data_IF_499079291813
#
_entry.id   IF_499079291813
#
_cell.length_a   1.000
_cell.length_b   1.000
_cell.length_c   1.000
_cell.angle_alpha   90.00
_cell.angle_beta   90.00
_cell.angle_gamma   90.00
#
_symmetry.space_group_name_H-M   'P 1'
#
loop_
_entity.id
_entity.type
_entity.pdbx_description
1 polymer ?
#
# COMPACT_ATOMS: atom_id res chain seq x y z
N UNK A 1 -8.95 65.47 -11.61
CA UNK A 1 -9.81 64.23 -12.09
C UNK A 1 -9.29 63.28 -11.74
N UNK A 2 -8.31 62.65 -12.16
CA UNK A 2 -7.76 61.52 -12.66
C UNK A 2 -7.18 60.94 -11.30
N UNK A 3 -6.10 61.52 -10.22
CA UNK A 3 -5.85 61.08 -8.95
C UNK A 3 -7.58 60.76 -8.24
N UNK A 4 -8.40 61.85 -8.33
CA UNK A 4 -9.88 61.56 -7.39
C UNK A 4 -10.24 59.86 -8.14
N UNK A 5 -10.39 60.08 -9.48
CA UNK A 5 -10.88 58.63 -9.82
C UNK A 5 -10.31 57.40 -9.22
N UNK A 6 -8.34 57.64 -9.61
CA UNK A 6 -7.98 56.57 -9.07
C UNK A 6 -8.00 56.06 -7.92
N UNK A 7 -7.94 57.32 -6.46
CA UNK A 7 -8.33 57.27 -4.89
C UNK A 7 -10.07 56.24 -4.83
N UNK A 8 -10.82 56.53 -5.43
CA UNK A 8 -11.91 56.30 -5.00
C UNK A 8 -12.27 54.84 -5.41
N UNK A 9 -11.31 54.62 -7.56
CA UNK A 9 -11.44 52.88 -7.19
C UNK A 9 -10.57 52.18 -6.62
N UNK A 10 -9.51 52.46 -5.94
CA UNK A 10 -8.72 51.99 -5.13
C UNK A 10 -9.24 51.53 -3.97
N UNK A 11 -10.30 52.69 -3.36
CA UNK A 11 -10.66 52.63 -2.16
C UNK A 11 -12.23 51.75 -2.33
N UNK A 12 -12.39 51.51 -3.34
CA UNK A 12 -14.25 50.91 -3.64
C UNK A 12 -13.66 49.51 -3.37
N UNK A 13 -12.42 49.33 -4.48
CA UNK A 13 -11.98 47.60 -4.21
C UNK A 13 -11.55 47.27 -3.14
N UNK A 14 -11.33 47.84 -2.13
CA UNK A 14 -10.58 47.62 -1.36
C UNK A 14 -12.20 47.21 -0.09
N UNK A 15 -13.06 48.44 -0.29
CA UNK A 15 -14.79 48.16 0.87
C UNK A 15 -15.49 47.13 -0.17
N UNK A 16 -15.56 46.66 -1.25
CA UNK A 16 -15.93 45.56 -2.18
C UNK A 16 -15.17 44.04 -1.27
N UNK A 17 -14.09 44.20 -0.60
CA UNK A 17 -13.43 42.81 -0.03
C UNK A 17 -14.29 42.99 1.63
N UNK A 18 -15.36 42.76 1.74
CA UNK A 18 -16.08 41.84 2.81
C UNK A 18 -14.71 41.57 3.59
N UNK A 19 -14.54 42.16 4.57
CA UNK A 19 -13.60 41.57 6.03
C UNK A 19 -13.78 40.56 5.97
N UNK A 20 -12.92 39.52 5.57
CA UNK A 20 -12.77 37.88 6.07
C UNK A 20 -12.46 37.92 7.84
N UNK A 21 -13.50 36.98 8.39
CA UNK A 21 -13.49 37.12 9.72
C UNK A 21 -12.55 35.58 10.11
N UNK A 22 -12.85 34.66 9.27
CA UNK A 22 -12.14 33.36 9.85
C UNK A 22 -12.56 32.45 8.62
N UNK A 23 -11.93 31.33 8.28
CA UNK A 23 -11.40 30.07 7.63
C UNK A 23 -10.71 30.18 6.47
N UNK A 24 -10.25 29.49 5.91
CA UNK A 24 -9.67 29.15 4.71
C UNK A 24 -9.67 30.33 3.80
N UNK A 25 -7.96 31.15 3.15
CA UNK A 25 -7.92 31.68 2.83
C UNK A 25 -7.67 31.04 0.89
N UNK A 26 -8.41 31.97 -0.04
CA UNK A 26 -7.66 31.81 -1.18
C UNK A 26 -6.96 32.26 -2.09
N UNK A 27 -6.03 31.86 -2.24
CA UNK A 27 -4.51 32.54 -3.07
C UNK A 27 -4.10 32.22 -4.25
N UNK A 28 -3.70 32.79 -5.17
CA UNK A 28 -2.91 32.22 -5.95
C UNK A 28 -1.82 31.80 -6.07
N UNK A 29 -1.52 30.44 -6.83
CA UNK A 29 -0.88 29.58 -6.52
C UNK A 29 0.67 30.59 -6.48
N UNK A 30 1.24 31.37 -6.79
CA UNK A 30 2.29 32.09 -7.30
C UNK A 30 2.79 33.15 -6.01
N UNK A 31 1.49 33.37 -5.20
CA UNK A 31 1.27 34.33 -4.56
C UNK A 31 1.53 32.98 -2.98
N UNK A 32 0.94 32.31 -2.79
CA UNK A 32 0.99 31.25 -1.80
C UNK A 32 3.23 30.24 -2.00
N UNK A 33 3.39 30.41 -3.32
CA UNK A 33 4.40 29.70 -3.24
C UNK A 33 5.47 30.91 -3.12
N UNK A 34 5.40 31.57 -2.74
CA UNK A 34 6.43 32.84 -2.46
C UNK A 34 6.15 33.24 -0.44
N UNK A 35 5.02 33.00 -0.18
CA UNK A 35 4.64 33.33 1.56
C UNK A 35 5.54 31.80 1.96
N UNK A 36 5.30 30.52 1.23
CA UNK A 36 5.85 29.46 1.52
C UNK A 36 7.68 29.46 1.89
N UNK A 37 8.02 29.84 0.38
CA UNK A 37 9.48 30.56 0.85
C UNK A 37 9.97 31.12 1.83
N UNK A 38 8.94 32.47 2.06
CA UNK A 38 9.57 33.90 2.52
C UNK A 38 9.03 33.24 4.06
N UNK A 39 8.38 32.45 4.52
CA UNK A 39 8.38 31.88 5.83
C UNK A 39 9.25 31.10 5.65
N UNK A 40 10.40 30.52 4.86
CA UNK A 40 11.22 29.14 5.13
C UNK A 40 9.92 27.53 5.27
N UNK A 41 8.88 28.07 4.58
CA UNK A 41 8.09 26.42 4.57
C UNK A 41 7.65 25.66 3.14
N UNK A 42 8.38 26.51 2.58
CA UNK A 42 8.59 25.42 1.22
C UNK A 42 9.26 24.18 1.14
N UNK A 43 8.46 23.27 1.21
CA UNK A 43 8.73 21.63 0.61
C UNK A 43 9.98 21.60 -0.63
N UNK A 44 10.70 20.88 -0.76
CA UNK A 44 11.69 20.61 -1.83
C UNK A 44 10.58 19.47 -2.68
N UNK A 45 9.75 18.60 -2.26
CA UNK A 45 8.19 18.62 -3.18
C UNK A 45 7.30 19.61 -3.74
N UNK A 46 7.12 19.37 -4.82
CA UNK A 46 6.47 20.51 -5.63
C UNK A 46 5.56 19.53 -6.91
N UNK A 47 3.94 20.36 -7.05
CA UNK A 47 3.14 20.17 -7.93
C UNK A 47 2.67 21.25 -8.79
N UNK A 48 2.97 21.40 -9.82
CA UNK A 48 3.10 22.50 -11.05
C UNK A 48 3.37 24.03 -10.66
N UNK A 49 4.50 23.25 -10.21
CA UNK A 49 5.33 24.89 -9.58
C UNK A 49 5.31 25.02 -8.13
N UNK A 50 4.68 24.52 -7.45
CA UNK A 50 3.75 24.71 -6.04
C UNK A 50 4.67 24.35 -5.14
N UNK A 51 5.40 24.76 -4.21
CA UNK A 51 6.19 23.36 -3.01
C UNK A 51 4.95 23.31 -2.46
N UNK A 52 4.92 21.76 -1.44
CA UNK A 52 3.95 22.00 -1.02
C UNK A 52 4.58 22.13 1.13
N UNK A 53 4.09 22.38 1.69
CA UNK A 53 4.40 22.60 3.47
C UNK A 53 5.36 21.46 3.85
N UNK A 54 6.61 22.32 3.88
CA UNK A 54 8.11 21.66 4.56
C UNK A 54 7.46 20.32 5.39
N UNK A 55 7.69 19.35 5.71
CA UNK A 55 7.76 18.29 6.32
C UNK A 55 5.83 17.86 6.63
N UNK A 56 4.98 17.86 5.10
CA UNK A 56 3.80 18.09 5.18
C UNK A 56 3.83 16.43 4.37
N UNK A 57 4.95 16.07 3.57
CA UNK A 57 5.04 14.73 2.84
C UNK A 57 4.77 13.77 3.95
N UNK A 58 5.03 13.91 5.21
CA UNK A 58 4.56 12.56 6.55
C UNK A 58 3.30 12.45 6.75
N UNK A 59 2.54 13.38 6.25
CA UNK A 59 0.83 13.86 6.64
C UNK A 59 0.17 12.87 5.24
N UNK A 60 0.87 12.22 4.76
CA UNK A 60 -0.21 11.62 4.01
C UNK A 60 -0.64 12.63 2.33
N UNK A 61 -0.68 12.39 1.17
CA UNK A 61 -1.35 13.09 0.34
C UNK A 61 -2.64 12.65 -0.43
N UNK A 62 -3.84 13.62 -0.35
CA UNK A 62 -5.14 12.82 -1.10
C UNK A 62 -5.04 13.08 -2.34
N UNK A 63 -4.98 12.82 -2.84
CA UNK A 63 -5.33 13.00 -4.94
C UNK A 63 -6.15 12.77 -5.42
N UNK A 64 -7.74 13.67 -5.39
CA UNK A 64 -9.02 13.64 -5.82
C UNK A 64 -9.09 14.39 -7.03
N UNK A 65 -10.20 13.48 -7.97
CA UNK A 65 -10.65 14.08 -9.04
C UNK A 65 -11.10 12.97 -10.09
N UNK A 66 -12.38 13.08 -11.08
CA UNK A 66 -12.76 12.69 -12.13
C UNK A 66 -11.74 11.94 -12.65
N UNK A 67 -12.17 11.18 -13.77
CA UNK A 67 -11.17 10.51 -14.80
C UNK A 67 -11.01 11.53 -16.16
N UNK A 68 -9.96 11.06 -16.26
CA UNK A 68 -9.20 12.99 -16.86
C UNK A 68 -8.92 13.97 -16.16
N UNK A 69 -8.73 13.90 -14.82
CA UNK A 69 -8.20 15.73 -14.59
C UNK A 69 -6.97 15.61 -14.07
N UNK A 70 -5.91 14.73 -14.61
CA UNK A 70 -4.57 15.19 -14.61
C UNK A 70 -4.05 14.44 -13.26
N UNK A 71 -5.10 13.29 -11.83
CA UNK A 71 -4.09 12.42 -11.19
C UNK A 71 -2.69 11.72 -11.52
N UNK A 72 -3.04 11.17 -12.53
CA UNK A 72 -1.37 10.34 -13.15
C UNK A 72 -0.40 11.58 -13.95
N UNK A 73 -0.96 12.77 -14.11
CA UNK A 73 0.08 13.65 -14.30
C UNK A 73 0.60 14.26 -12.87
N UNK A 74 -0.20 14.40 -11.70
CA UNK A 74 0.86 14.29 -10.62
C UNK A 74 1.72 13.48 -10.09
N UNK A 75 1.22 12.14 -10.40
CA UNK A 75 2.08 11.34 -10.09
C UNK A 75 3.37 11.30 -11.08
N UNK A 76 3.14 11.62 -12.04
CA UNK A 76 4.50 11.63 -12.98
C UNK A 76 5.27 12.67 -12.78
N UNK A 77 5.16 14.25 -11.86
CA UNK A 77 5.72 14.93 -11.81
C UNK A 77 6.03 14.63 -10.17
N UNK A 78 5.67 13.99 -9.28
CA UNK A 78 5.71 13.35 -8.18
C UNK A 78 7.23 12.52 -7.96
N UNK A 79 7.19 11.35 -8.84
CA UNK A 79 8.03 9.89 -9.05
C UNK A 79 9.85 10.63 -9.52
N UNK A 80 10.00 11.74 -10.48
CA UNK A 80 11.02 12.27 -10.68
C UNK A 80 11.63 12.98 -9.30
N UNK A 81 10.61 13.99 -8.96
CA UNK A 81 11.34 14.23 -7.83
C UNK A 81 11.70 13.53 -6.72
N UNK A 82 10.75 12.06 -6.35
CA UNK A 82 11.34 11.28 -5.46
C UNK A 82 12.75 10.85 -5.44
N UNK A 83 12.85 10.41 -6.48
CA UNK A 83 14.11 9.88 -7.53
C UNK A 83 15.54 10.79 -7.10
N UNK A 84 15.28 12.39 -7.82
CA UNK A 84 16.00 13.50 -7.85
C UNK A 84 16.34 13.42 -6.23
N UNK A 85 15.65 13.06 -5.32
CA UNK A 85 15.55 13.25 -3.91
C UNK A 85 16.27 11.92 -3.18
N UNK A 86 16.78 10.95 -3.86
CA UNK A 86 17.06 9.58 -3.41
C UNK A 86 16.48 9.26 -2.26
N UNK A 87 14.60 9.27 -2.47
CA UNK A 87 13.70 8.96 -1.55
C UNK A 87 13.45 8.10 -2.07
N UNK A 88 13.33 7.05 -1.31
CA UNK A 88 12.46 5.05 -2.04
C UNK A 88 10.78 5.38 -1.79
N UNK A 89 10.44 4.87 -3.02
CA UNK A 89 9.21 4.86 -2.74
C UNK A 89 8.32 2.99 -3.63
N UNK A 90 7.26 2.65 -2.88
CA UNK A 90 6.29 1.73 -3.10
C UNK A 90 5.13 1.80 -4.11
N UNK A 91 5.26 1.46 -5.37
CA UNK A 91 4.37 1.88 -6.32
C UNK A 91 3.34 1.04 -6.94
N UNK A 92 1.80 0.83 -6.29
CA UNK A 92 0.85 -0.41 -7.11
C UNK A 92 0.91 -0.09 -8.67
N UNK A 93 1.70 0.04 -9.56
CA UNK A 93 1.03 -0.20 -10.40
C UNK A 93 0.35 -0.92 -11.47
N UNK A 94 -1.22 -0.47 -11.33
CA UNK A 94 -2.04 -1.53 -11.73
C UNK A 94 -2.31 -1.96 -13.63
N UNK A 95 -1.68 -0.93 -14.13
CA UNK A 95 -1.62 -0.62 -15.56
C UNK A 95 -0.26 -0.85 -16.20
N UNK A 96 1.20 -0.77 -15.52
CA UNK A 96 2.22 -1.22 -16.21
C UNK A 96 2.74 -0.02 -16.40
N UNK A 97 2.02 1.12 -16.43
CA UNK A 97 2.18 2.76 -17.06
C UNK A 97 3.50 3.38 -16.54
N UNK A 98 3.96 3.05 -14.78
CA UNK A 98 4.64 3.86 -14.18
C UNK A 98 6.35 2.74 -14.64
N UNK A 99 5.57 1.45 -14.30
CA UNK A 99 7.28 0.57 -14.68
C UNK A 99 7.68 0.85 -16.23
N UNK A 100 6.69 0.77 -17.12
CA UNK A 100 6.89 1.12 -18.59
C UNK A 100 7.87 2.64 -18.62
N UNK A 101 7.70 3.57 -17.71
CA UNK A 101 7.85 5.06 -18.14
C UNK A 101 9.50 5.40 -17.22
N UNK A 102 9.55 4.27 -16.13
CA UNK A 102 10.27 4.98 -14.65
C UNK A 102 11.17 3.57 -14.64
N UNK A 103 10.94 2.70 -14.37
CA UNK A 103 11.46 1.60 -14.43
C UNK A 103 13.44 1.32 -14.46
N UNK A 104 14.03 1.53 -13.80
CA UNK A 104 15.81 1.59 -13.55
C UNK A 104 15.93 -0.25 -13.63
N UNK A 105 16.21 -1.27 -14.70
CA UNK A 105 16.23 -2.21 -14.32
C UNK A 105 17.36 -2.86 -13.29
N UNK A 106 18.36 -1.88 -12.86
CA UNK A 106 19.84 -1.64 -12.43
C UNK A 106 19.64 -1.55 -10.70
N UNK A 107 18.66 -0.72 -10.30
CA UNK A 107 18.56 -0.79 -9.53
C UNK A 107 16.82 -0.97 -8.48
N UNK A 108 15.48 -0.72 -9.37
CA UNK A 108 14.21 -1.29 -8.73
C UNK A 108 13.94 -2.37 -8.91
N UNK A 109 13.44 -2.69 -7.89
CA UNK A 109 12.77 -4.29 -7.46
C UNK A 109 11.36 -4.17 -8.44
N UNK A 110 10.98 -5.21 -9.21
CA UNK A 110 9.46 -5.28 -9.82
C UNK A 110 9.17 -6.95 -8.60
N UNK A 111 7.87 -6.41 -8.50
CA UNK A 111 7.23 -7.87 -8.12
C UNK A 111 6.01 -7.97 -8.53
N UNK A 112 6.19 -9.17 -9.67
CA UNK A 112 5.20 -9.51 -10.22
C UNK A 112 5.19 -10.79 -10.62
N UNK A 113 4.24 -11.88 -10.35
CA UNK A 113 4.52 -13.43 -10.25
C UNK A 113 4.80 -13.88 -11.30
N UNK A 114 3.94 -13.42 -12.50
CA UNK A 114 3.84 -13.27 -13.98
C UNK A 114 4.62 -13.23 -14.75
N UNK A 115 5.91 -11.91 -13.94
CA UNK A 115 6.95 -11.44 -15.10
C UNK A 115 8.00 -11.91 -14.78
N UNK A 116 9.07 -12.12 -15.87
CA UNK A 116 9.98 -13.51 -15.62
C UNK A 116 10.69 -13.09 -15.16
N UNK A 117 11.45 -11.49 -15.12
CA UNK A 117 12.46 -10.78 -14.44
C UNK A 117 11.67 -10.22 -12.86
N UNK A 118 11.12 -10.53 -12.48
CA UNK A 118 10.19 -10.42 -11.40
C UNK A 118 11.29 -10.62 -10.10
N UNK A 119 11.57 -9.70 -9.25
CA UNK A 119 12.00 -10.40 -7.59
C UNK A 119 10.64 -11.29 -7.28
N UNK A 120 11.07 -12.81 -6.43
CA UNK A 120 10.19 -13.58 -5.88
C UNK A 120 10.48 -13.14 -4.47
N UNK A 121 8.82 -12.87 -4.18
CA UNK A 121 8.71 -12.95 -2.97
C UNK A 121 7.89 -14.35 -2.30
N UNK A 122 8.08 -14.60 -1.06
CA UNK A 122 7.51 -15.79 -0.43
C UNK A 122 6.57 -14.67 0.89
N UNK A 123 5.51 -15.43 1.32
CA UNK A 123 4.92 -14.93 2.76
C UNK A 123 6.10 -15.05 3.83
N UNK A 124 7.02 -16.28 3.87
CA UNK A 124 8.08 -16.42 4.91
C UNK A 124 9.34 -15.63 5.26
N UNK A 125 9.39 -14.86 3.65
CA UNK A 125 10.56 -14.18 3.65
C UNK A 125 10.65 -12.86 4.43
N UNK A 126 9.78 -12.17 5.09
CA UNK A 126 8.87 -11.11 6.21
C UNK A 126 8.79 -11.52 7.06
N UNK A 127 8.75 -12.62 7.18
CA UNK A 127 8.86 -13.59 8.97
C UNK A 127 10.09 -13.40 9.43
N UNK A 128 10.23 -13.13 10.54
CA UNK A 128 11.74 -13.08 11.32
C UNK A 128 11.29 -13.67 12.93
N UNK A 129 9.91 -13.10 13.38
CA UNK A 129 9.31 -13.45 14.95
C UNK A 129 7.84 -14.10 14.91
N UNK A 130 7.85 -14.74 15.88
CA UNK A 130 6.45 -15.48 15.78
C UNK A 130 5.24 -14.63 15.41
N UNK A 131 5.39 -13.42 15.89
CA UNK A 131 4.33 -12.14 15.56
C UNK A 131 3.94 -11.98 13.60
N UNK A 132 4.77 -12.31 13.24
CA UNK A 132 4.38 -11.69 11.54
C UNK A 132 4.10 -13.23 10.72
N UNK A 133 3.96 -13.94 11.41
CA UNK A 133 3.25 -15.13 10.83
C UNK A 133 1.90 -14.76 10.74
N UNK A 134 1.06 -13.60 12.18
CA UNK A 134 0.24 -13.67 11.84
C UNK A 134 -0.09 -12.47 11.35
N UNK A 135 0.61 -11.07 11.10
CA UNK A 135 1.01 -10.12 10.69
C UNK A 135 0.88 -10.44 8.99
N UNK A 136 1.08 -11.27 8.48
CA UNK A 136 1.10 -11.69 7.30
C UNK A 136 -0.30 -12.25 6.99
N UNK A 137 -0.51 -13.05 7.73
CA UNK A 137 -1.92 -13.45 7.35
C UNK A 137 -2.96 -12.70 7.80
N UNK A 138 -2.90 -11.46 8.53
CA UNK A 138 -3.86 -10.55 8.46
C UNK A 138 -4.18 -9.74 7.26
N UNK A 139 -3.08 -9.49 6.52
CA UNK A 139 -2.50 -9.09 4.41
C UNK A 139 -3.32 -9.73 4.13
N UNK A 140 -3.81 -10.86 3.92
CA UNK A 140 -4.25 -11.45 3.59
C UNK A 140 -6.62 -11.69 3.47
N UNK A 141 -6.80 -10.88 5.38
CA UNK A 141 -7.98 -11.45 5.29
C UNK A 141 -8.52 -10.21 4.75
N UNK A 142 -10.33 -10.59 4.19
CA UNK A 142 -11.15 -9.67 4.28
C UNK A 142 -11.71 -9.21 6.00
N UNK A 143 -10.98 -9.76 6.96
CA UNK A 143 -11.59 -9.53 8.20
C UNK A 143 -12.34 -7.65 8.70
N UNK A 144 -13.24 -7.48 9.20
CA UNK A 144 -13.34 -6.10 9.26
C UNK A 144 -13.82 -6.08 10.95
N UNK A 145 -13.55 -6.08 11.71
CA UNK A 145 -14.15 -6.13 13.09
C UNK A 145 -15.27 -5.36 13.56
N UNK A 146 -15.67 -4.71 12.79
CA UNK A 146 -17.30 -4.05 12.37
C UNK A 146 -17.95 -4.94 12.24
N UNK A 147 -17.66 -6.33 11.79
CA UNK A 147 -18.58 -7.15 11.15
C UNK A 147 -18.31 -8.41 11.65
N UNK A 148 -17.67 -8.40 12.84
CA UNK A 148 -17.69 -9.80 13.44
C UNK A 148 -17.74 -11.16 12.49
N UNK A 149 -17.20 -11.78 11.63
CA UNK A 149 -16.76 -12.74 10.62
C UNK A 149 -16.37 -13.58 11.24
N UNK A 150 -16.82 -14.49 11.73
CA UNK A 150 -16.74 -16.10 12.09
C UNK A 150 -15.55 -16.56 11.56
N UNK A 151 -15.90 -16.56 9.74
CA UNK A 151 -14.98 -17.29 9.13
C UNK A 151 -14.10 -17.06 8.66
N UNK A 152 -14.30 -15.33 8.50
CA UNK A 152 -13.04 -14.60 8.36
C UNK A 152 -12.02 -14.29 9.15
N UNK A 153 -12.05 -14.66 10.39
CA UNK A 153 -11.19 -14.23 11.50
C UNK A 153 -10.23 -15.65 11.79
N UNK A 154 -11.61 -17.07 11.75
CA UNK A 154 -10.89 -18.13 11.75
C UNK A 154 -9.86 -18.59 10.36
N UNK A 155 -10.08 -18.27 9.48
CA UNK A 155 -9.42 -18.30 7.94
C UNK A 155 -8.04 -17.37 8.52
N UNK A 156 -8.17 -16.46 8.38
CA UNK A 156 -6.61 -15.76 8.92
C UNK A 156 -5.65 -16.80 10.53
N UNK A 157 -6.26 -16.90 11.26
CA UNK A 157 -5.65 -18.15 12.17
C UNK A 157 -5.35 -19.08 11.18
N UNK A 158 -6.03 -20.11 10.42
CA UNK A 158 -5.45 -20.82 10.02
C UNK A 158 -4.60 -20.60 9.00
N UNK A 159 -4.36 -19.88 8.23
CA UNK A 159 -3.47 -19.21 7.35
C UNK A 159 -2.25 -18.87 7.83
N UNK A 160 -2.27 -18.34 9.33
CA UNK A 160 -1.13 -17.90 10.06
C UNK A 160 -0.13 -19.65 11.02
N UNK A 161 -1.59 -20.54 11.44
CA UNK A 161 -0.60 -21.78 11.05
C UNK A 161 -0.15 -22.26 10.39
N UNK A 162 -0.98 -22.24 8.93
CA UNK A 162 -0.52 -22.93 7.61
C UNK A 162 1.29 -22.31 7.64
N UNK A 163 1.50 -20.71 7.45
CA UNK A 163 2.72 -20.43 7.60
C UNK A 163 3.59 -21.33 8.45
N UNK A 164 3.64 -21.20 9.91
CA UNK A 164 4.44 -21.84 10.62
C UNK A 164 4.19 -23.38 10.50
N UNK A 165 3.31 -24.20 9.95
CA UNK A 165 3.96 -25.57 9.65
C UNK A 165 4.26 -25.79 8.64
N UNK A 166 4.53 -24.66 7.22
CA UNK A 166 5.43 -25.05 6.73
C UNK A 166 6.70 -24.10 6.21
N UNK A 167 6.95 -23.45 7.26
CA UNK A 167 8.24 -22.57 7.78
C UNK A 167 9.45 -23.35 7.24
N UNK A 168 9.50 -24.38 7.56
CA UNK A 168 11.38 -25.00 6.68
C UNK A 168 11.08 -25.03 5.57
N UNK A 169 10.27 -26.03 5.35
CA UNK A 169 10.32 -25.98 3.52
C UNK A 169 10.03 -25.00 2.92
N UNK A 170 9.50 -23.87 3.92
CA UNK A 170 8.94 -22.69 2.57
C UNK A 170 8.34 -23.19 1.17
N UNK A 171 7.69 -24.28 1.08
CA UNK A 171 7.04 -24.72 0.01
C UNK A 171 5.29 -24.44 -0.46
N UNK A 172 5.46 -23.42 -0.85
CA UNK A 172 3.91 -22.48 -1.25
C UNK A 172 3.60 -23.61 -1.90
N UNK A 173 3.84 -24.26 -2.94
CA UNK A 173 2.88 -24.94 -3.72
C UNK A 173 2.36 -25.91 -2.52
N UNK A 174 2.85 -26.65 -1.75
CA UNK A 174 2.54 -27.65 -0.71
C UNK A 174 1.50 -26.81 0.14
N UNK A 175 1.78 -25.70 0.72
CA UNK A 175 0.66 -24.57 1.43
C UNK A 175 -0.71 -24.81 0.79
N UNK A 176 -0.56 -23.98 -1.06
CA UNK A 176 -1.63 -24.13 -1.63
C UNK A 176 -2.47 -25.19 -1.80
N UNK A 177 -1.40 -26.28 -2.25
CA UNK A 177 -2.28 -27.97 -1.84
C UNK A 177 -2.92 -28.49 -0.55
N UNK A 178 -2.54 -28.05 0.54
CA UNK A 178 -3.20 -28.08 1.75
C UNK A 178 -4.38 -27.52 2.02
N UNK A 179 -4.66 -26.17 1.14
CA UNK A 179 -5.53 -25.50 1.54
C UNK A 179 -6.50 -25.56 0.83
N UNK A 180 -6.02 -25.66 -0.61
CA UNK A 180 -7.37 -25.03 -1.81
C UNK A 180 -7.90 -26.52 -2.35
N UNK A 181 -6.73 -27.55 -2.48
CA UNK A 181 -7.06 -28.65 -2.82
C UNK A 181 -7.49 -30.26 -2.38
N UNK A 182 -6.99 -30.06 -0.94
CA UNK A 182 -7.39 -30.99 -0.15
C UNK A 182 -8.96 -31.04 0.19
N UNK A 183 -9.35 -32.68 0.23
CA UNK A 183 -10.85 -32.68 1.01
C UNK A 183 -10.69 -32.20 2.93
N UNK A 184 -11.67 -32.26 2.93
CA UNK A 184 -11.75 -32.23 4.37
C UNK A 184 -10.82 -32.91 5.42
N UNK A 185 -10.77 -34.31 5.12
CA UNK A 185 -10.30 -35.24 5.92
C UNK A 185 -8.66 -35.06 5.96
N UNK A 186 -8.29 -34.56 4.66
CA UNK A 186 -6.58 -33.85 4.70
C UNK A 186 -6.47 -32.93 5.52
N UNK A 187 -6.89 -31.74 5.07
CA UNK A 187 -7.00 -30.44 5.87
C UNK A 187 -7.29 -30.67 6.97
N UNK A 188 -8.57 -31.41 8.17
CA UNK A 188 -8.43 -31.01 9.32
C UNK A 188 -7.08 -32.28 9.79
N UNK A 189 -6.46 -33.23 9.33
CA UNK A 189 -5.28 -33.91 9.49
C UNK A 189 -3.95 -33.38 9.06
N UNK A 190 -3.84 -32.35 8.34
CA UNK A 190 -2.91 -31.23 8.47
C UNK A 190 -2.57 -30.28 9.48
N UNK A 191 -3.78 -30.24 10.09
CA UNK A 191 -3.89 -28.89 11.55
C UNK A 191 -4.03 -29.67 12.62
N UNK A 192 -4.07 -30.90 12.83
CA UNK A 192 -4.37 -31.70 13.96
C UNK A 192 -3.78 -31.21 15.06
N UNK A 193 -2.39 -30.98 15.09
CA UNK A 193 -1.32 -30.71 16.12
C UNK A 193 -1.18 -29.09 15.80
N UNK A 194 -1.75 -27.95 15.58
CA UNK A 194 -1.78 -26.61 15.74
C UNK A 194 -2.85 -26.02 16.53
N UNK A 195 -2.74 -24.85 16.80
CA UNK A 195 -3.58 -23.82 17.37
C UNK A 195 -4.83 -23.84 17.32
N UNK A 196 -5.45 -24.53 15.99
CA UNK A 196 -6.60 -24.46 14.79
C UNK A 196 -6.98 -25.87 14.98
N UNK A 197 -7.01 -27.00 15.57
CA UNK A 197 -7.30 -28.19 15.50
C UNK A 197 -8.89 -28.25 16.55
N UNK A 198 -8.86 -27.04 17.88
CA UNK A 198 -9.87 -28.04 18.16
C UNK A 198 -11.18 -26.38 17.38
N UNK A 199 -11.14 -25.96 15.52
CA UNK A 199 -12.22 -25.55 14.83
C UNK A 199 -12.17 -26.10 13.74
N UNK A 200 -10.85 -26.70 13.46
CA UNK A 200 -10.55 -27.47 12.35
C UNK A 200 -10.47 -28.87 12.54
N UNK A 201 -11.49 -29.64 12.04
CA UNK A 201 -11.99 -30.92 12.53
C UNK A 201 -12.86 -31.70 11.09
N UNK A 202 -12.31 -33.24 11.41
CA UNK A 202 -13.18 -34.35 10.35
C UNK A 202 -14.43 -34.49 11.00
N UNK A 203 -15.12 -34.05 12.05
CA UNK A 203 -16.29 -34.62 12.23
C UNK A 203 -17.27 -33.31 12.33
N UNK A 204 -16.73 -31.91 12.01
CA UNK A 204 -17.44 -30.57 11.75
C UNK A 204 -17.18 -30.03 10.33
N UNK A 205 -17.89 -30.81 9.34
CA UNK A 205 -17.26 -30.62 7.87
C UNK A 205 -17.74 -29.36 7.57
N UNK A 206 -19.29 -28.89 8.11
CA UNK A 206 -19.34 -27.73 7.68
C UNK A 206 -18.99 -26.51 7.90
N UNK A 207 -18.48 -26.28 8.83
CA UNK A 207 -17.44 -25.57 9.85
C UNK A 207 -15.84 -25.23 9.33
N UNK A 208 -15.57 -26.94 9.21
CA UNK A 208 -14.29 -26.07 8.90
C UNK A 208 -14.04 -26.56 6.86
N UNK A 209 -14.98 -26.89 6.55
CA UNK A 209 -14.84 -26.65 4.58
C UNK A 209 -15.16 -25.15 4.44
N UNK A 210 -16.57 -24.22 5.36
CA UNK A 210 -16.58 -23.14 5.30
C UNK A 210 -15.10 -21.62 5.45
N UNK A 211 -14.30 -22.25 6.48
CA UNK A 211 -13.02 -21.60 7.24
C UNK A 211 -12.42 -21.95 5.88
N UNK A 212 -11.95 -23.00 4.91
CA UNK A 212 -11.43 -22.97 3.99
C UNK A 212 -11.20 -22.93 2.58
N UNK A 213 -12.79 -22.63 2.17
CA UNK A 213 -13.50 -21.62 1.33
C UNK A 213 -12.85 -20.31 1.36
N UNK A 214 -13.41 -20.04 2.71
CA UNK A 214 -12.89 -18.44 2.80
C UNK A 214 -11.32 -18.09 3.02
N UNK A 215 -10.42 -18.89 3.37
CA UNK A 215 -9.19 -18.85 3.33
C UNK A 215 -8.86 -19.48 1.62
N UNK A 216 -9.17 -20.09 1.36
CA UNK A 216 -8.95 -19.98 -0.27
C UNK A 216 -9.08 -19.55 -1.34
N UNK A 217 -10.18 -18.43 -0.87
CA UNK A 217 -10.60 -16.85 -1.78
C UNK A 217 -9.27 -16.44 -1.81
N UNK A 218 -8.93 -15.85 -0.43
CA UNK A 218 -8.44 -14.97 0.50
C UNK A 218 -6.88 -14.98 -0.42
N UNK A 219 -6.21 -16.53 -0.54
CA UNK A 219 -4.87 -16.76 -0.54
C UNK A 219 -4.92 -16.89 -2.60
N UNK A 220 -5.83 -16.65 -3.24
CA UNK A 220 -5.68 -17.00 -4.85
C UNK A 220 -4.38 -16.45 -5.55
N UNK A 221 -3.87 -15.21 -5.14
CA UNK A 221 -3.06 -14.73 -5.78
C UNK A 221 -1.78 -15.53 -5.46
N UNK A 222 -1.85 -16.25 -4.04
CA UNK A 222 -0.54 -16.74 -3.89
C UNK A 222 -0.23 -17.90 -4.95
N UNK A 223 -1.14 -18.46 -5.57
CA UNK A 223 -0.74 -19.72 -6.41
C UNK A 223 0.00 -19.60 -7.58
N UNK A 224 0.08 -18.12 -8.10
CA UNK A 224 1.07 -17.40 -8.83
C UNK A 224 2.62 -17.33 -8.37
N UNK A 225 2.98 -17.55 -7.42
CA UNK A 225 4.00 -17.61 -6.27
C UNK A 225 4.93 -18.94 -6.79
N UNK A 226 6.48 -18.99 -6.87
CA UNK A 226 7.03 -20.14 -7.73
C UNK A 226 7.89 -20.46 -6.14
N UNK A 227 8.40 -21.23 -5.51
CA UNK A 227 9.03 -22.07 -4.88
C UNK A 227 10.29 -21.40 -5.04
N UNK A 228 11.28 -21.05 -3.89
CA UNK A 228 12.77 -21.00 -4.17
C UNK A 228 12.80 -19.31 -3.88
N UNK A 229 11.74 -18.62 -3.75
CA UNK A 229 12.19 -17.07 -3.75
C UNK A 229 12.51 -16.50 -2.28
N UNK A 230 13.61 -15.75 -2.72
CA UNK A 230 14.76 -15.19 -1.51
C UNK A 230 14.25 -13.71 -1.00
N UNK A 231 13.42 -13.05 -1.72
CA UNK A 231 13.22 -11.82 -1.54
C UNK A 231 12.51 -11.57 -0.60
N UNK A 232 12.85 -10.15 0.11
CA UNK A 232 12.09 -9.83 1.57
C UNK A 232 12.11 -8.34 0.93
N UNK A 233 10.40 -8.17 1.10
CA UNK A 233 10.39 -6.61 1.25
C UNK A 233 10.63 -5.95 2.69
N UNK A 234 10.79 -6.43 3.78
CA UNK A 234 11.33 -5.51 4.84
C UNK A 234 13.16 -5.39 4.69
N UNK A 235 13.67 -6.56 4.62
CA UNK A 235 14.67 -6.07 4.24
C UNK A 235 15.39 -5.15 3.02
N UNK A 236 14.63 -4.99 2.00
CA UNK A 236 14.64 -4.14 0.72
C UNK A 236 14.65 -2.79 1.72
N UNK A 237 13.82 -2.85 2.35
CA UNK A 237 13.25 -1.46 2.97
C UNK A 237 14.27 -1.01 3.89
N UNK A 238 14.78 -1.99 5.38
CA UNK A 238 15.55 -1.37 5.67
C UNK A 238 16.44 -1.46 5.40
N UNK A 239 17.43 -1.74 4.95
CA UNK A 239 18.66 -1.76 3.76
C UNK A 239 19.09 -0.26 3.49
N UNK A 240 20.34 -0.17 4.17
CA UNK A 240 20.64 1.74 3.76
C UNK A 240 21.40 1.00 2.28
N UNK A 241 21.98 -0.08 2.03
CA UNK A 241 22.88 -0.10 0.79
C UNK A 241 22.01 0.08 -0.59
N UNK A 242 20.44 -0.11 -0.24
CA UNK A 242 19.85 -0.43 -1.80
C UNK A 242 19.76 1.07 -2.00
N UNK A 243 19.92 1.45 -3.23
CA UNK A 243 19.82 2.92 -3.63
C UNK A 243 19.05 2.84 -4.62
N UNK A 244 18.16 1.73 -4.92
CA UNK A 244 16.36 1.77 -5.68
C UNK A 244 15.16 1.88 -4.60
#
# INVERSE_FOLDING_TARGET
MIISIVFFTAQGKKTIIKAKIRGADFVGYKCLAKMLKSAKKASKIRFGGLPLVKNSERLHILITGTTGTGKTNMLNELLPQIRLHKDRAIIVDTTGAFTDRFFDPKCDKLLNPLEKNSEQWLPWNDCFEAADFHDIASSFSNYTPKLDDFFAKNAELVLSEALKLYKDDKDIIKLIHTIIYSDNRQFAKAFRNTAVSGIISESALETSAGIQSTLGKNITSLQYLKPGGSFSIKEWFSNSNETG
#
